data_IF_193210458414
#
_entry.id   IF_193210458414
#
_cell.length_a   1.000
_cell.length_b   1.000
_cell.length_c   1.000
_cell.angle_alpha   90.00
_cell.angle_beta   90.00
_cell.angle_gamma   90.00
#
_symmetry.space_group_name_H-M   'P 1'
#
loop_
_entity.id
_entity.type
_entity.pdbx_description
1 polymer ?
#
# COMPACT_ATOMS: atom_id res chain seq x y z
N UNK A 1 19.07 6.19 0.24
CA UNK A 1 19.25 7.53 0.29
C UNK A 1 20.10 8.37 1.52
N UNK A 2 20.89 9.24 1.24
CA UNK A 2 21.41 9.77 1.80
C UNK A 2 21.05 11.50 2.48
N UNK A 3 20.68 11.02 3.63
CA UNK A 3 19.66 12.98 4.01
C UNK A 3 20.79 13.67 5.14
N UNK A 4 21.67 14.96 4.29
CA UNK A 4 21.90 15.62 5.25
C UNK A 4 21.37 16.92 5.79
N UNK A 5 21.74 16.98 6.90
CA UNK A 5 21.04 18.29 7.78
C UNK A 5 22.78 19.04 7.61
N UNK A 6 22.48 20.23 8.94
CA UNK A 6 23.51 21.53 8.92
C UNK A 6 24.55 20.65 9.96
N UNK A 7 23.89 19.91 10.95
CA UNK A 7 24.81 19.08 12.23
C UNK A 7 24.87 17.58 11.96
N UNK A 8 23.38 16.79 11.49
CA UNK A 8 23.56 14.94 11.38
C UNK A 8 23.30 14.49 9.74
N UNK A 9 23.90 13.36 9.64
CA UNK A 9 23.65 12.82 8.94
C UNK A 9 22.48 11.24 8.58
N UNK A 10 21.58 11.11 8.31
CA UNK A 10 20.87 10.60 8.23
C UNK A 10 20.56 9.53 7.07
N UNK A 11 20.21 7.97 7.07
CA UNK A 11 19.96 7.35 6.01
C UNK A 11 18.29 7.29 5.91
N UNK A 12 17.96 7.48 4.42
CA UNK A 12 16.39 6.96 4.28
C UNK A 12 16.21 5.69 3.68
N UNK A 13 15.15 5.45 3.48
CA UNK A 13 14.96 4.06 2.54
C UNK A 13 13.46 4.17 2.23
N UNK A 14 13.20 3.46 0.92
CA UNK A 14 11.94 3.30 0.47
C UNK A 14 11.26 2.34 1.19
N UNK A 15 10.50 2.04 1.49
CA UNK A 15 9.64 1.29 1.99
C UNK A 15 8.80 0.34 0.59
N UNK A 16 8.68 0.83 -0.25
CA UNK A 16 7.99 0.63 -1.77
C UNK A 16 6.44 0.79 -1.24
N UNK A 17 5.79 1.34 0.07
CA UNK A 17 4.40 1.56 0.33
C UNK A 17 4.03 2.66 -0.48
N UNK A 18 3.21 2.70 -1.12
CA UNK A 18 2.36 3.72 -1.58
C UNK A 18 1.74 4.84 -0.42
N UNK A 19 1.89 6.13 -0.42
CA UNK A 19 1.31 6.65 -0.01
C UNK A 19 0.09 6.95 0.90
N UNK A 20 -0.74 6.68 -0.28
CA UNK A 20 -2.44 6.29 0.26
C UNK A 20 -2.27 5.00 1.53
N UNK A 21 -1.27 4.47 1.61
CA UNK A 21 -1.32 3.24 2.71
C UNK A 21 -0.08 3.55 2.85
N UNK A 22 -0.19 4.76 3.53
CA UNK A 22 1.41 4.96 4.80
C UNK A 22 0.83 4.75 6.20
N UNK A 23 -0.88 4.41 6.58
CA UNK A 23 -1.11 4.53 7.98
C UNK A 23 -0.83 2.80 8.08
N UNK A 24 -0.50 2.22 7.18
CA UNK A 24 0.60 0.65 7.17
C UNK A 24 1.71 0.66 7.79
N UNK A 25 2.59 1.77 7.70
CA UNK A 25 3.60 1.91 8.22
C UNK A 25 3.79 2.30 9.50
N UNK A 26 3.27 3.48 9.68
CA UNK A 26 3.13 4.18 10.98
C UNK A 26 1.58 4.73 11.36
N UNK A 27 0.59 5.18 11.98
CA UNK A 27 -0.15 5.85 12.43
C UNK A 27 0.00 7.20 12.87
N UNK A 28 1.43 7.94 12.97
CA UNK A 28 2.38 8.49 13.20
C UNK A 28 2.89 9.88 11.98
N UNK A 29 2.25 10.54 11.45
CA UNK A 29 2.74 11.22 10.11
C UNK A 29 3.96 11.45 10.32
N UNK A 30 4.26 11.68 11.38
CA UNK A 30 6.03 11.99 11.45
C UNK A 30 6.85 11.08 11.93
N UNK A 31 6.71 9.73 11.66
CA UNK A 31 7.32 8.80 11.80
C UNK A 31 8.12 8.59 10.56
N UNK A 32 7.64 8.82 9.15
CA UNK A 32 8.35 8.85 7.66
C UNK A 32 7.99 9.77 7.08
N UNK A 33 8.63 9.91 6.13
CA UNK A 33 8.41 10.83 5.19
C UNK A 33 7.96 10.44 3.31
N UNK A 34 6.70 11.48 3.15
CA UNK A 34 6.11 11.15 1.62
C UNK A 34 7.11 11.51 0.63
N UNK A 35 8.05 10.85 -0.42
CA UNK A 35 8.93 10.92 -1.02
C UNK A 35 8.25 10.25 -2.88
N UNK A 36 8.38 10.54 -3.50
CA UNK A 36 8.26 10.18 -4.62
C UNK A 36 7.12 8.91 -4.80
N UNK A 37 6.11 9.36 -4.10
CA UNK A 37 4.47 8.85 -4.25
C UNK A 37 4.88 7.47 -3.18
N UNK A 38 5.74 6.85 -2.82
CA UNK A 38 6.11 6.29 -1.65
C UNK A 38 6.35 6.45 0.09
N UNK A 39 6.29 5.82 0.82
CA UNK A 39 6.69 5.75 2.00
C UNK A 39 8.16 5.79 2.54
N UNK A 40 8.86 6.78 2.99
CA UNK A 40 10.34 6.58 3.41
C UNK A 40 10.60 6.41 5.17
N UNK A 41 11.36 5.59 5.44
CA UNK A 41 11.70 5.85 6.84
C UNK A 41 12.85 6.31 7.03
N UNK A 42 12.95 7.59 7.52
CA UNK A 42 14.46 7.86 8.21
C UNK A 42 15.44 7.24 9.18
N UNK A 43 16.38 6.99 9.19
CA UNK A 43 17.31 6.19 10.08
C UNK A 43 18.23 7.01 10.77
N UNK A 44 18.56 7.10 12.20
CA UNK A 44 19.39 7.49 12.86
C UNK A 44 20.64 6.61 12.20
N UNK A 45 22.17 6.73 11.59
CA UNK A 45 22.97 5.72 11.71
C UNK A 45 23.96 5.89 12.69
N UNK A 46 24.07 7.32 13.25
CA UNK A 46 25.48 7.18 14.22
C UNK A 46 25.43 6.76 15.90
N UNK A 47 23.72 6.23 15.68
CA UNK A 47 23.81 5.28 17.32
C UNK A 47 23.61 3.91 17.18
N UNK A 48 24.95 3.92 17.44
CA UNK A 48 25.49 1.82 17.29
C UNK A 48 24.60 0.92 18.48
N UNK A 49 23.94 1.81 19.75
CA UNK A 49 23.19 1.03 20.91
C UNK A 49 21.69 1.21 21.25
N UNK A 50 21.42 1.60 20.37
CA UNK A 50 19.73 1.77 20.19
C UNK A 50 19.34 0.93 19.11
N UNK A 51 17.97 0.36 19.49
CA UNK A 51 17.10 -0.45 18.61
C UNK A 51 16.50 0.34 17.32
N UNK A 52 16.13 -0.54 16.49
CA UNK A 52 15.65 -0.02 15.13
C UNK A 52 15.05 1.20 15.02
N UNK A 53 13.73 1.35 16.28
CA UNK A 53 12.78 1.65 16.26
C UNK A 53 12.89 2.59 16.79
N UNK A 54 13.83 3.26 18.10
CA UNK A 54 14.73 4.27 18.44
C UNK A 54 15.46 4.99 17.48
N UNK A 55 16.28 4.12 16.77
CA UNK A 55 16.90 4.86 15.70
C UNK A 55 16.03 5.70 14.27
N UNK A 56 14.90 5.03 14.50
CA UNK A 56 13.79 5.45 13.48
C UNK A 56 13.29 6.52 13.81
N UNK A 57 12.63 6.87 15.45
CA UNK A 57 12.23 7.91 15.74
C UNK A 57 12.88 8.88 16.02
N UNK A 58 14.66 8.79 16.24
CA UNK A 58 15.53 9.77 16.17
C UNK A 58 15.79 10.17 14.74
N UNK A 59 15.93 9.62 13.79
CA UNK A 59 16.26 10.16 12.41
C UNK A 59 14.65 10.65 11.77
N UNK A 60 13.28 10.29 12.30
CA UNK A 60 12.40 11.14 12.15
C UNK A 60 12.40 12.56 12.72
N UNK A 61 12.62 12.69 14.03
CA UNK A 61 12.69 13.70 14.76
C UNK A 61 13.91 14.68 13.83
N UNK A 62 15.45 14.55 14.15
CA UNK A 62 16.20 14.85 13.24
C UNK A 62 15.44 15.62 11.96
N UNK A 63 15.00 14.70 11.18
CA UNK A 63 14.31 15.15 9.73
C UNK A 63 13.43 16.39 10.41
N UNK A 64 12.16 15.84 10.72
CA UNK A 64 11.21 17.00 11.05
C UNK A 64 11.61 18.09 11.53
N UNK A 65 12.36 18.11 12.60
CA UNK A 65 13.02 19.40 13.35
C UNK A 65 14.04 20.28 12.53
N UNK A 66 14.08 19.47 10.89
CA UNK A 66 14.73 20.32 10.41
C UNK A 66 14.22 21.23 9.52
N UNK A 67 12.98 20.21 8.68
CA UNK A 67 12.38 20.71 7.98
C UNK A 67 11.05 22.09 8.50
N UNK A 68 10.98 22.19 9.90
CA UNK A 68 10.25 22.79 10.58
C UNK A 68 10.96 23.97 11.15
N UNK A 69 12.15 23.99 11.04
CA UNK A 69 12.86 25.17 11.91
C UNK A 69 13.01 25.87 10.07
N UNK A 70 12.69 25.45 8.85
CA UNK A 70 13.05 25.59 7.40
C UNK A 70 14.57 25.60 6.91
N UNK A 71 15.32 24.58 7.57
CA UNK A 71 16.75 24.73 7.62
C UNK A 71 17.33 23.47 6.23
N UNK A 72 18.26 23.93 5.64
CA UNK A 72 18.63 23.26 4.62
C UNK A 72 18.88 21.47 4.84
N UNK A 73 18.10 20.54 3.73
CA UNK A 73 18.47 19.49 3.63
C UNK A 73 18.96 19.01 2.10
N UNK A 74 20.43 18.41 2.43
CA UNK A 74 20.71 17.66 1.56
C UNK A 74 20.25 16.38 1.14
N UNK A 75 20.10 16.21 -0.20
CA UNK A 75 19.33 15.39 -0.16
C UNK A 75 19.70 14.06 -1.56
N UNK A 76 20.94 13.19 -1.01
CA UNK A 76 21.75 12.19 -1.68
C UNK A 76 21.16 10.91 -2.05
N UNK A 77 21.13 10.71 -3.59
CA UNK A 77 20.82 9.63 -3.98
C UNK A 77 21.86 9.18 -4.39
N UNK A 78 22.15 7.81 -3.09
CA UNK A 78 23.38 6.86 -3.21
C UNK A 78 23.76 6.20 -4.30
N UNK A 79 22.54 5.39 -4.84
CA UNK A 79 22.78 4.55 -6.00
C UNK A 79 23.26 5.35 -7.31
N UNK A 80 22.31 6.89 -8.03
CA UNK A 80 23.24 7.47 -8.86
C UNK A 80 24.37 8.45 -8.74
N UNK A 81 24.92 8.37 -7.38
CA UNK A 81 25.76 8.97 -7.06
C UNK A 81 27.05 8.18 -7.46
N UNK A 82 26.70 6.63 -7.01
CA UNK A 82 27.66 5.82 -7.73
C UNK A 82 27.89 5.45 -9.10
N UNK A 83 26.82 5.80 -9.68
CA UNK A 83 27.35 5.87 -11.22
C UNK A 83 28.12 6.93 -12.12
N UNK A 84 28.65 7.89 -11.02
CA UNK A 84 29.03 8.78 -11.67
C UNK A 84 30.41 9.35 -10.66
N UNK A 85 30.32 8.42 -9.42
CA UNK A 85 31.50 8.20 -8.82
C UNK A 85 31.81 7.23 -7.98
N UNK A 86 31.91 5.82 -8.28
CA UNK A 86 31.90 4.55 -8.04
C UNK A 86 32.91 4.68 -6.50
N UNK A 87 32.53 3.19 -5.84
CA UNK A 87 33.38 3.52 -4.03
C UNK A 87 34.65 3.13 -4.64
N UNK A 88 35.84 3.88 -4.29
CA UNK A 88 37.44 2.93 -3.84
C UNK A 88 36.77 1.58 -3.32
N UNK A 89 37.88 0.92 -4.22
CA UNK A 89 38.04 -0.85 -3.66
C UNK A 89 39.46 -0.24 -2.74
N UNK A 90 38.27 -0.88 -1.37
CA UNK A 90 39.18 -1.14 0.00
C UNK A 90 40.30 -1.82 -0.84
N UNK A 91 41.79 -1.93 0.05
CA UNK A 91 42.79 -2.52 0.02
C UNK A 91 42.67 -3.94 0.59
N UNK A 92 43.05 -5.13 -0.36
CA UNK A 92 42.78 -6.61 0.09
C UNK A 92 43.15 -6.59 1.58
N UNK A 93 43.71 -5.60 2.12
CA UNK A 93 44.64 -6.17 3.30
C UNK A 93 43.58 -5.96 4.79
N UNK A 94 42.63 -5.32 4.70
CA UNK A 94 41.64 -5.06 5.79
C UNK A 94 41.30 -6.20 6.26
N UNK A 95 41.58 -6.84 7.95
CA UNK A 95 40.47 -7.34 8.50
C UNK A 95 39.19 -6.85 8.42
N UNK A 96 38.48 -7.23 7.76
CA UNK A 96 37.18 -7.18 7.74
C UNK A 96 36.97 -7.65 9.11
N UNK A 97 36.15 -7.15 9.57
CA UNK A 97 35.22 -7.80 11.17
C UNK A 97 34.28 -8.86 10.88
N UNK A 98 34.40 -10.00 11.71
CA UNK A 98 33.76 -10.88 11.15
C UNK A 98 31.84 -10.73 11.60
N UNK A 99 31.12 -11.06 10.60
CA UNK A 99 29.94 -10.81 10.59
C UNK A 99 29.14 -11.61 11.83
N UNK A 100 28.40 -10.77 12.61
CA UNK A 100 28.05 -11.39 13.88
C UNK A 100 27.36 -12.71 13.04
N UNK A 101 27.09 -12.95 14.46
CA UNK A 101 25.97 -14.33 14.30
C UNK A 101 24.85 -14.87 14.01
N UNK A 102 24.38 -15.25 13.22
CA UNK A 102 23.06 -15.23 12.69
C UNK A 102 21.73 -15.22 13.54
N UNK A 103 22.48 -16.09 14.74
CA UNK A 103 21.77 -16.15 16.14
C UNK A 103 21.43 -14.91 16.64
N UNK A 104 22.50 -14.06 16.77
CA UNK A 104 22.71 -13.05 17.87
C UNK A 104 21.75 -12.09 17.01
N UNK A 105 21.60 -11.25 15.99
CA UNK A 105 21.29 -10.66 14.44
C UNK A 105 19.56 -11.21 14.99
N UNK A 106 19.38 -12.06 15.02
CA UNK A 106 18.27 -13.08 14.88
C UNK A 106 17.33 -12.20 16.93
N UNK A 107 17.75 -12.49 17.67
CA UNK A 107 17.79 -11.63 18.93
C UNK A 107 17.19 -10.48 18.94
N UNK A 108 18.45 -9.39 18.36
CA UNK A 108 17.90 -8.38 18.46
C UNK A 108 16.71 -8.09 17.57
N UNK A 109 16.61 -8.48 16.53
CA UNK A 109 15.57 -8.69 15.50
C UNK A 109 14.24 -8.94 16.48
N UNK A 110 13.69 -9.65 16.90
CA UNK A 110 12.79 -10.54 17.45
C UNK A 110 12.48 -9.85 18.92
N UNK A 111 13.33 -8.75 19.68
CA UNK A 111 12.29 -8.44 20.61
C UNK A 111 12.78 -6.86 19.99
N UNK A 112 12.98 -6.45 18.90
CA UNK A 112 12.52 -4.86 18.87
C UNK A 112 11.70 -5.23 17.73
N UNK A 113 11.48 -5.96 17.04
CA UNK A 113 10.25 -6.06 16.12
C UNK A 113 9.07 -6.70 17.49
N UNK A 114 8.99 -7.25 18.26
CA UNK A 114 8.14 -7.63 19.60
C UNK A 114 7.97 -5.82 20.53
N UNK A 115 8.75 -5.49 20.76
CA UNK A 115 8.67 -3.96 21.13
C UNK A 115 7.50 -2.81 20.07
N UNK A 116 7.88 -2.94 18.87
CA UNK A 116 7.20 -1.93 17.95
C UNK A 116 5.77 -2.32 17.57
N UNK A 117 5.58 -3.83 17.68
CA UNK A 117 4.26 -4.39 17.63
C UNK A 117 3.33 -4.03 19.16
N UNK A 118 4.11 -4.12 20.56
CA UNK A 118 3.16 -4.02 21.29
C UNK A 118 3.12 -2.25 21.17
N UNK A 119 3.91 -1.10 20.57
CA UNK A 119 3.98 -0.08 20.70
C UNK A 119 2.94 0.60 19.38
N UNK A 120 3.01 -0.34 18.57
CA UNK A 120 1.66 -0.04 17.59
C UNK A 120 0.64 -0.64 17.84
N UNK A 121 0.19 -1.24 18.80
CA UNK A 121 -0.94 -1.88 19.20
C UNK A 121 -1.89 -0.75 20.19
N UNK A 122 -0.58 -0.61 21.01
CA UNK A 122 -0.78 0.59 21.80
C UNK A 122 -1.52 1.87 20.97
N UNK A 123 -0.73 2.63 20.61
CA UNK A 123 -1.18 3.26 19.38
C UNK A 123 -2.77 2.93 18.61
N UNK A 124 -2.69 2.01 18.05
CA UNK A 124 -4.03 1.30 17.49
C UNK A 124 -5.32 1.64 18.36
N UNK A 125 -4.93 1.03 19.79
CA UNK A 125 -5.90 1.42 20.53
C UNK A 125 -6.34 2.76 20.82
N UNK A 126 -5.29 3.35 21.22
CA UNK A 126 -5.53 5.16 21.79
C UNK A 126 -6.54 5.53 20.83
N UNK A 127 -5.68 5.51 19.17
CA UNK A 127 -6.29 5.93 18.12
C UNK A 127 -8.01 6.11 17.57
N UNK A 128 -8.54 4.60 17.83
CA UNK A 128 -9.24 3.80 17.65
C UNK A 128 -10.46 4.48 19.13
N UNK A 129 -9.68 4.32 19.60
CA UNK A 129 -10.80 4.90 21.25
C UNK A 129 -11.47 6.17 20.89
N UNK A 130 -10.17 7.25 21.04
CA UNK A 130 -10.62 8.28 19.91
C UNK A 130 -11.77 8.80 19.08
N UNK A 131 -11.25 7.81 17.96
CA UNK A 131 -12.36 7.56 16.89
C UNK A 131 -13.55 7.33 17.19
N UNK A 132 -14.25 6.80 17.87
CA UNK A 132 -15.28 6.17 18.40
C UNK A 132 -15.99 7.21 19.10
N UNK A 133 -15.15 8.01 20.20
CA UNK A 133 -15.89 9.14 20.62
C UNK A 133 -16.14 9.92 19.76
N UNK A 134 -15.92 10.25 18.61
CA UNK A 134 -16.42 11.17 17.57
C UNK A 134 -18.14 10.74 17.00
N UNK A 135 -18.17 9.68 17.26
CA UNK A 135 -19.91 9.16 16.94
C UNK A 135 -20.42 9.69 15.63
N UNK A 136 -19.50 9.74 14.64
CA UNK A 136 -19.59 9.38 13.28
C UNK A 136 -19.28 8.53 12.46
N UNK A 137 -19.87 8.46 10.93
CA UNK A 137 -19.44 7.67 9.82
C UNK A 137 -18.18 7.62 9.80
N UNK A 138 -17.76 8.54 9.35
CA UNK A 138 -16.47 9.14 9.22
C UNK A 138 -14.93 8.58 10.07
N UNK A 139 -15.36 8.82 11.17
CA UNK A 139 -14.50 8.62 12.27
C UNK A 139 -14.72 6.85 12.61
N UNK A 140 -15.89 6.11 12.36
CA UNK A 140 -16.05 4.83 12.13
C UNK A 140 -15.34 4.00 10.91
N UNK A 141 -15.52 4.51 9.69
CA UNK A 141 -14.45 4.12 8.84
C UNK A 141 -13.34 4.24 8.51
N UNK A 142 -12.32 5.66 8.99
CA UNK A 142 -10.95 5.63 9.88
C UNK A 142 -10.71 4.61 10.75
N UNK A 143 -11.69 3.93 12.19
CA UNK A 143 -10.94 3.71 13.04
C UNK A 143 -11.39 2.03 11.99
N UNK A 144 -12.02 1.40 11.83
CA UNK A 144 -12.26 0.45 10.85
C UNK A 144 -11.15 0.38 10.23
N UNK A 145 -10.84 1.04 9.28
CA UNK A 145 -9.39 0.71 8.08
C UNK A 145 -8.22 0.83 9.43
N UNK A 146 -8.04 1.28 10.54
CA UNK A 146 -7.17 1.18 11.29
C UNK A 146 -7.21 -0.51 12.02
N UNK A 147 -8.41 -0.47 12.67
CA UNK A 147 -8.96 -1.90 13.12
C UNK A 147 -8.37 -3.29 12.29
N UNK A 148 -8.62 -3.05 10.73
CA UNK A 148 -8.35 -4.00 10.00
C UNK A 148 -6.88 -4.47 9.27
N UNK A 149 -5.99 -3.42 9.30
CA UNK A 149 -4.73 -2.68 8.64
C UNK A 149 -3.95 -3.68 10.38
N UNK A 150 -4.28 -3.75 11.20
CA UNK A 150 -4.26 -4.77 12.86
C UNK A 150 -4.56 -6.06 12.91
N UNK A 151 -5.33 -6.46 11.47
CA UNK A 151 -5.84 -7.43 11.92
C UNK A 151 -7.14 -8.04 12.55
N UNK A 152 -7.82 -6.87 13.19
CA UNK A 152 -8.86 -7.19 14.05
C UNK A 152 -10.04 -6.65 13.36
N UNK A 153 -10.42 -7.99 12.66
CA UNK A 153 -11.00 -7.88 11.18
C UNK A 153 -12.59 -7.66 11.84
N UNK A 154 -13.01 -8.56 12.80
CA UNK A 154 -14.40 -8.48 13.75
C UNK A 154 -14.63 -7.34 14.55
N UNK A 155 -13.29 -6.69 15.19
CA UNK A 155 -13.97 -5.22 15.85
C UNK A 155 -14.14 -4.09 14.65
N UNK A 156 -13.22 -4.20 13.44
CA UNK A 156 -13.01 -3.20 12.39
C UNK A 156 -14.90 -3.13 12.06
N UNK A 157 -15.53 -4.87 11.61
CA UNK A 157 -16.62 -4.89 11.50
C UNK A 157 -17.76 -4.37 12.14
N UNK A 158 -17.56 -5.06 13.40
CA UNK A 158 -18.42 -3.82 14.69
C UNK A 158 -18.61 -2.31 14.73
N UNK A 159 -17.38 -2.06 14.85
CA UNK A 159 -17.95 -0.38 14.20
C UNK A 159 -18.56 -0.03 13.43
N UNK A 160 -18.57 -0.60 11.88
CA UNK A 160 -19.05 -0.14 10.44
C UNK A 160 -20.68 -0.65 11.16
N UNK A 161 -21.00 -1.76 11.96
CA UNK A 161 -22.45 -2.37 11.31
C UNK A 161 -23.55 -1.48 11.37
N UNK A 162 -23.61 -0.15 11.54
CA UNK A 162 -24.50 0.75 11.67
C UNK A 162 -24.82 1.53 10.37
N UNK A 163 -23.75 1.73 9.71
CA UNK A 163 -23.02 2.30 8.56
C UNK A 163 -23.96 1.62 7.43
N UNK A 164 -24.57 2.32 6.46
CA UNK A 164 -24.55 2.04 5.11
C UNK A 164 -24.27 2.39 3.66
N UNK A 165 -23.45 3.91 3.89
CA UNK A 165 -23.06 4.44 2.81
C UNK A 165 -22.39 3.51 1.48
N UNK A 166 -22.20 4.37 0.52
CA UNK A 166 -21.68 3.55 0.07
C UNK A 166 -19.73 2.98 0.03
N UNK A 167 -19.17 4.50 0.99
CA UNK A 167 -17.66 4.19 1.94
C UNK A 167 -17.63 2.95 2.45
N UNK A 168 -18.88 2.98 3.58
CA UNK A 168 -19.03 2.11 3.97
C UNK A 168 -18.77 0.92 4.05
N UNK A 169 -19.48 0.75 3.08
CA UNK A 169 -20.08 -0.74 2.10
C UNK A 169 -18.87 -1.16 1.61
N UNK A 170 -17.88 -0.12 0.99
CA UNK A 170 -16.76 -0.89 -0.03
C UNK A 170 -15.96 -0.97 1.27
N UNK A 171 -15.30 -0.64 2.24
CA UNK A 171 -14.19 -0.36 3.34
C UNK A 171 -14.74 -1.97 4.06
N UNK A 172 -16.16 -2.22 4.25
CA UNK A 172 -16.54 -3.83 5.19
C UNK A 172 -16.45 -4.75 3.63
N UNK A 173 -16.55 -4.10 2.72
CA UNK A 173 -15.81 -5.42 1.19
C UNK A 173 -14.74 -5.79 1.37
N UNK A 174 -13.44 -4.72 1.66
CA UNK A 174 -12.45 -5.22 2.17
C UNK A 174 -11.97 -5.57 3.51
N UNK A 175 -12.74 -5.39 4.44
CA UNK A 175 -12.10 -6.22 5.61
C UNK A 175 -12.78 -7.68 5.50
N UNK A 176 -13.91 -7.66 5.37
CA UNK A 176 -14.60 -9.36 4.61
C UNK A 176 -13.93 -9.93 3.59
N UNK A 177 -12.57 -9.41 2.57
CA UNK A 177 -12.02 -9.86 1.89
C UNK A 177 -10.79 -10.16 2.35
N UNK A 178 -10.32 -9.39 3.73
CA UNK A 178 -9.29 -9.21 4.13
C UNK A 178 -9.23 -10.52 5.45
N UNK A 179 -10.41 -10.72 5.19
CA UNK A 179 -10.64 -12.17 6.31
C UNK A 179 -11.14 -13.34 5.61
N UNK A 180 -11.14 -13.14 4.21
CA UNK A 180 -11.08 -14.52 3.32
C UNK A 180 -12.65 -15.14 3.56
N UNK A 181 -13.35 -13.83 3.75
CA UNK A 181 -15.06 -14.26 3.25
C UNK A 181 -15.51 -13.45 2.19
N UNK A 182 -15.40 -13.74 1.34
CA UNK A 182 -15.40 -13.18 -0.38
C UNK A 182 -17.06 -13.22 -0.53
N UNK A 183 -17.53 -13.84 -0.22
CA UNK A 183 -18.87 -13.72 -0.27
C UNK A 183 -19.64 -12.46 0.10
N UNK A 184 -19.20 -12.77 1.53
CA UNK A 184 -19.52 -11.22 2.19
C UNK A 184 -18.89 -9.51 1.74
N UNK A 185 -17.82 -10.22 1.34
CA UNK A 185 -17.28 -9.31 0.33
C UNK A 185 -17.67 -8.55 -1.23
N UNK A 186 -18.06 -9.58 -1.80
CA UNK A 186 -18.84 -9.56 -2.80
C UNK A 186 -20.22 -8.40 -2.70
N UNK A 187 -20.95 -9.22 -1.11
CA UNK A 187 -22.25 -8.35 -1.36
C UNK A 187 -22.31 -7.10 -1.14
N UNK A 188 -21.04 -6.45 0.04
CA UNK A 188 -20.55 -5.01 0.89
C UNK A 188 -20.66 -4.33 -0.39
N UNK A 189 -19.22 -5.00 -1.66
CA UNK A 189 -18.93 -4.23 -2.81
C UNK A 189 -20.03 -3.70 -3.52
N UNK A 190 -20.80 -4.93 -4.07
CA UNK A 190 -22.34 -4.68 -4.59
C UNK A 190 -23.25 -3.66 -3.96
N UNK A 191 -23.46 -3.80 -2.68
CA UNK A 191 -24.43 -2.50 -2.19
C UNK A 191 -23.36 -1.44 -2.43
N UNK A 192 -22.14 -1.30 -2.31
CA UNK A 192 -21.58 -0.13 -2.42
C UNK A 192 -21.37 0.74 -3.90
N UNK A 193 -21.42 -0.21 -4.92
CA UNK A 193 -21.32 0.31 -5.92
C UNK A 193 -22.97 0.36 -6.61
N UNK A 194 -23.89 -0.21 -5.66
CA UNK A 194 -25.40 0.34 -6.35
C UNK A 194 -25.96 1.50 -5.76
N UNK A 195 -24.94 2.06 -4.15
CA UNK A 195 -24.92 3.05 -3.95
C UNK A 195 -24.21 4.58 -4.56
N UNK A 196 -23.24 4.28 -4.98
CA UNK A 196 -22.52 5.41 -5.46
C UNK A 196 -21.52 4.07 -6.98
N UNK A 197 -22.12 4.45 -8.39
CA UNK A 197 -21.69 3.02 -9.35
C UNK A 197 -20.74 4.48 -10.40
N UNK A 198 -20.22 5.55 -9.52
CA UNK A 198 -19.40 6.15 -10.34
C UNK A 198 -17.79 6.62 -9.81
N UNK A 199 -17.98 5.97 -8.34
CA UNK A 199 -16.84 5.27 -7.51
C UNK A 199 -16.14 4.46 -8.26
N UNK A 200 -14.79 5.03 -8.58
CA UNK A 200 -14.02 4.12 -8.62
C UNK A 200 -13.06 2.91 -8.64
N UNK A 201 -12.95 3.30 -7.23
CA UNK A 201 -12.24 2.64 -6.09
C UNK A 201 -12.91 1.27 -6.33
N UNK A 202 -14.27 1.20 -6.05
CA UNK A 202 -15.41 0.34 -5.65
C UNK A 202 -15.18 -0.71 -6.64
N UNK A 203 -15.12 -0.38 -8.02
CA UNK A 203 -15.09 -1.44 -9.66
C UNK A 203 -13.38 -2.09 -9.24
N UNK A 204 -12.26 -1.12 -8.75
CA UNK A 204 -11.00 -2.06 -8.38
C UNK A 204 -11.03 -2.68 -7.32
N UNK A 205 -11.92 -2.73 -6.12
CA UNK A 205 -11.80 -3.57 -5.50
C UNK A 205 -12.36 -4.95 -5.53
N UNK A 206 -13.61 -4.41 -6.53
CA UNK A 206 -14.50 -5.71 -7.07
C UNK A 206 -13.66 -6.22 -7.84
N UNK A 207 -12.60 -5.65 -8.88
CA UNK A 207 -11.58 -6.61 -9.87
C UNK A 207 -10.39 -7.13 -9.01
N UNK A 208 -10.14 -6.71 -7.89
CA UNK A 208 -9.38 -7.50 -6.79
C UNK A 208 -10.14 -8.97 -6.39
N UNK A 209 -11.18 -8.79 -6.11
CA UNK A 209 -12.21 -9.81 -5.51
C UNK A 209 -12.16 -10.92 -7.04
N UNK A 210 -12.74 -10.19 -7.89
CA UNK A 210 -13.03 -11.27 -9.08
C UNK A 210 -11.19 -12.13 -9.61
N UNK A 211 -10.28 -11.59 -9.31
CA UNK A 211 -9.05 -11.94 -9.47
C UNK A 211 -8.39 -13.11 -8.52
N UNK A 212 -8.78 -12.76 -7.27
CA UNK A 212 -8.31 -13.89 -6.26
C UNK A 212 -9.94 -14.71 -6.76
N UNK A 213 -10.49 -14.73 -7.35
CA UNK A 213 -11.65 -16.11 -7.83
C UNK A 213 -11.23 -16.54 -9.05
N UNK A 214 -10.14 -15.80 -9.80
CA UNK A 214 -9.41 -16.61 -10.92
C UNK A 214 -10.11 -15.89 -12.32
N UNK A 215 -11.25 -14.79 -12.03
CA UNK A 215 -12.09 -14.33 -13.06
C UNK A 215 -10.87 -13.50 -13.68
N UNK A 216 -9.92 -13.48 -14.66
CA UNK A 216 -8.93 -12.80 -15.12
C UNK A 216 -9.96 -11.63 -16.20
N UNK A 217 -10.99 -12.07 -16.92
CA UNK A 217 -11.49 -11.20 -17.79
C UNK A 217 -12.54 -10.60 -16.90
N UNK A 218 -12.73 -10.85 -15.99
CA UNK A 218 -13.95 -9.79 -15.26
C UNK A 218 -13.07 -9.05 -14.61
N UNK A 219 -12.19 -9.47 -13.65
CA UNK A 219 -11.66 -8.37 -13.34
C UNK A 219 -10.46 -7.64 -14.65
N UNK A 220 -10.07 -7.75 -15.67
CA UNK A 220 -9.57 -6.44 -16.23
C UNK A 220 -10.46 -5.58 -16.90
N UNK A 221 -12.11 -6.04 -17.06
CA UNK A 221 -13.37 -5.31 -16.78
C UNK A 221 -14.08 -4.50 -15.79
N UNK A 222 -13.58 -4.96 -15.00
CA UNK A 222 -13.50 -4.34 -13.52
C UNK A 222 -12.88 -2.90 -13.73
N UNK A 223 -11.48 -3.39 -13.54
CA UNK A 223 -9.86 -2.60 -13.73
C UNK A 223 -10.74 -1.50 -14.94
N UNK A 224 -10.99 -1.56 -16.01
CA UNK A 224 -11.11 -0.86 -16.86
C UNK A 224 -11.88 0.26 -16.69
N UNK A 225 -13.57 -0.73 -15.92
CA UNK A 225 -14.57 0.26 -15.50
C UNK A 225 -14.08 1.45 -14.60
N UNK A 226 -12.71 1.13 -13.57
CA UNK A 226 -12.74 1.67 -12.21
C UNK A 226 -11.87 2.89 -12.92
N UNK A 227 -10.94 3.03 -13.88
CA UNK A 227 -10.31 4.31 -14.76
C UNK A 227 -11.57 4.51 -15.40
N UNK A 228 -12.41 4.31 -16.11
CA UNK A 228 -13.09 5.06 -16.41
C UNK A 228 -14.05 5.89 -15.71
N UNK A 229 -14.29 5.83 -14.37
CA UNK A 229 -15.04 7.01 -13.92
C UNK A 229 -13.96 7.78 -13.11
N UNK A 230 -12.77 8.37 -13.74
CA UNK A 230 -11.54 9.58 -13.43
C UNK A 230 -11.62 10.69 -14.89
N UNK A 231 -11.67 11.42 -14.26
CA UNK A 231 -11.74 12.75 -15.63
C UNK A 231 -10.46 12.22 -16.28
N UNK A 232 -9.06 12.07 -15.68
CA UNK A 232 -7.77 11.75 -16.23
C UNK A 232 -7.16 10.00 -15.88
N UNK A 233 -6.63 9.45 -16.66
CA UNK A 233 -6.04 8.57 -16.40
C UNK A 233 -5.11 8.60 -15.21
N UNK A 234 -3.91 9.75 -15.30
CA UNK A 234 -3.51 10.39 -14.45
C UNK A 234 -3.94 10.52 -12.78
N UNK A 235 -5.09 10.70 -12.79
CA UNK A 235 -6.15 11.04 -11.61
C UNK A 235 -6.77 9.55 -10.75
N UNK A 236 -7.01 8.67 -11.91
CA UNK A 236 -7.25 7.46 -11.78
C UNK A 236 -6.19 6.33 -11.36
N UNK A 237 -4.87 7.00 -11.69
CA UNK A 237 -3.85 6.11 -11.25
C UNK A 237 -3.00 6.76 -9.63
N UNK A 238 -3.33 7.85 -9.85
CA UNK A 238 -2.97 8.27 -7.98
C UNK A 238 -4.10 8.23 -7.39
N UNK A 239 -5.37 8.36 -7.45
CA UNK A 239 -6.62 7.87 -6.73
C UNK A 239 -6.57 6.43 -6.39
N UNK A 240 -6.04 5.44 -7.21
CA UNK A 240 -6.21 3.84 -7.52
C UNK A 240 -4.95 3.76 -6.42
N UNK A 241 -3.59 4.37 -6.58
CA UNK A 241 -2.22 3.91 -5.86
C UNK A 241 -1.70 3.25 -7.00
N UNK A 242 -1.69 3.27 -8.24
CA UNK A 242 -1.27 2.23 -9.26
C UNK A 242 -0.08 3.05 -10.00
N UNK A 243 0.00 4.44 -10.01
CA UNK A 243 1.23 5.58 -10.75
C UNK A 243 2.23 4.90 -10.64
N UNK A 244 2.78 4.43 -9.62
CA UNK A 244 4.33 3.99 -9.86
C UNK A 244 4.43 2.49 -10.55
N UNK A 245 3.53 2.00 -9.92
CA UNK A 245 3.50 0.64 -11.08
C UNK A 245 3.20 0.59 -12.56
N UNK A 246 2.56 1.86 -12.93
CA UNK A 246 2.63 2.08 -14.54
C UNK A 246 3.74 2.98 -14.93
N UNK A 247 4.49 3.59 -14.05
CA UNK A 247 6.20 3.76 -14.32
C UNK A 247 6.44 3.03 -14.27
N UNK A 248 6.63 1.99 -13.41
CA UNK A 248 7.74 0.79 -13.28
C UNK A 248 7.35 0.05 -14.69
N UNK A 249 6.31 -0.34 -14.85
CA UNK A 249 6.08 -1.08 -16.34
C UNK A 249 6.23 -0.51 -17.57
N UNK A 250 6.38 0.81 -17.76
CA UNK A 250 6.98 1.99 -19.14
C UNK A 250 7.86 1.45 -19.06
N UNK A 251 9.33 0.84 -17.78
CA UNK A 251 10.27 0.52 -17.91
C UNK A 251 10.76 -1.01 -17.73
N UNK A 252 9.44 -1.86 -17.46
CA UNK A 252 10.18 -3.43 -16.78
C UNK A 252 9.75 -4.27 -18.63
N UNK A 253 9.53 -3.61 -19.53
CA UNK A 253 8.90 -3.58 -20.47
C UNK A 253 10.21 -4.73 -21.08
N UNK A 254 12.03 -4.72 -20.79
CA UNK A 254 12.91 -5.29 -20.71
C UNK A 254 14.06 -5.83 -20.20
N UNK A 255 12.79 -6.62 -19.18
CA UNK A 255 13.36 -8.00 -18.05
C UNK A 255 11.82 -8.60 -17.55
N UNK A 256 12.20 -9.93 -18.15
CA UNK A 256 12.10 -11.55 -17.67
C UNK A 256 10.66 -11.76 -17.42
N UNK A 257 9.94 -13.29 -18.04
CA UNK A 257 9.24 -14.03 -17.42
C UNK A 257 9.54 -14.69 -15.96
N UNK A 258 8.60 -14.82 -15.69
CA UNK A 258 9.21 -15.77 -14.59
C UNK A 258 7.44 -16.03 -13.50
N UNK A 259 7.35 -17.22 -13.53
CA UNK A 259 5.59 -17.58 -12.76
C UNK A 259 5.65 -18.04 -11.27
N UNK A 260 5.11 -16.78 -10.53
CA UNK A 260 4.33 -17.12 -9.57
C UNK A 260 3.50 -15.88 -9.36
N UNK A 261 1.93 -16.48 -8.99
CA UNK A 261 0.95 -15.55 -8.74
C UNK A 261 1.22 -14.67 -7.85
N UNK A 262 2.15 -13.65 -8.02
CA UNK A 262 2.17 -12.62 -7.05
C UNK A 262 2.20 -10.95 -7.57
N UNK A 263 2.10 -9.83 -7.18
CA UNK A 263 2.12 -8.47 -7.12
C UNK A 263 2.18 -8.00 -8.70
N UNK A 264 3.49 -8.61 -9.14
CA UNK A 264 3.63 -8.50 -10.76
C UNK A 264 2.52 -9.47 -12.03
N UNK A 265 1.61 -10.29 -11.83
CA UNK A 265 0.82 -10.82 -12.31
C UNK A 265 -0.45 -9.58 -12.31
N UNK A 266 -0.61 -9.09 -10.80
CA UNK A 266 -1.90 -8.24 -10.69
C UNK A 266 -1.38 -6.74 -11.53
N UNK A 267 -0.59 -6.73 -11.31
CA UNK A 267 0.05 -5.35 -11.84
C UNK A 267 0.01 -5.53 -13.99
N UNK A 268 0.12 -6.36 -13.95
CA UNK A 268 0.02 -6.65 -15.47
C UNK A 268 -1.53 -6.74 -16.11
N UNK A 269 -2.13 -7.19 -15.16
CA UNK A 269 -3.74 -6.80 -15.23
C UNK A 269 -4.34 -5.98 -15.23
N UNK A 270 -3.73 -5.00 -13.94
CA UNK A 270 -4.25 -3.62 -14.32
C UNK A 270 -3.45 -2.93 -15.58
N UNK A 271 -2.54 -3.03 -15.87
CA UNK A 271 -1.90 -2.57 -17.28
C UNK A 271 -2.79 -2.69 -18.61
N UNK A 272 -2.76 -4.32 -18.59
CA UNK A 272 -3.82 -4.82 -19.53
C UNK A 272 -5.02 -3.98 -19.58
N UNK A 273 -5.79 -3.64 -18.77
CA UNK A 273 -6.92 -2.86 -18.55
C UNK A 273 -6.51 -1.51 -18.72
N UNK A 274 -5.50 -0.97 -18.34
CA UNK A 274 -5.31 0.37 -19.11
C UNK A 274 -5.09 0.61 -20.34
N UNK A 275 -4.69 -0.79 -21.03
CA UNK A 275 -3.98 -0.48 -22.50
C UNK A 275 -5.63 -0.13 -22.88
N UNK A 276 -6.19 -1.47 -22.90
CA UNK A 276 -7.39 -1.71 -23.24
C UNK A 276 -8.77 -0.21 -23.43
N UNK A 277 -8.34 0.19 -22.25
CA UNK A 277 -9.04 1.91 -22.05
C UNK A 277 -8.80 2.74 -23.00
N UNK A 278 -7.54 2.27 -23.49
CA UNK A 278 -6.81 3.79 -24.29
C UNK A 278 -7.04 3.56 -25.72
N UNK A 279 -6.91 2.01 -26.14
CA UNK A 279 -7.65 1.82 -27.89
C UNK A 279 -9.15 2.22 -27.66
N UNK A 280 -10.02 1.74 -26.07
CA UNK A 280 -11.49 2.02 -26.65
C UNK A 280 -11.64 3.87 -26.85
N UNK A 281 -10.26 4.57 -25.90
CA UNK A 281 -10.79 5.93 -26.10
C UNK A 281 -10.76 6.37 -27.58
N UNK A 282 -9.57 5.79 -28.26
CA UNK A 282 -9.09 5.98 -29.51
C UNK A 282 -10.38 5.40 -30.31
N UNK A 283 -11.05 4.19 -30.40
CA UNK A 283 -12.14 3.84 -31.20
C UNK A 283 -13.61 4.54 -30.75
N UNK A 284 -14.00 4.82 -29.13
CA UNK A 284 -14.73 5.44 -29.51
C UNK A 284 -14.89 6.82 -29.84
N UNK A 285 -13.59 7.79 -30.29
CA UNK A 285 -13.36 8.74 -31.28
C UNK A 285 -13.79 8.41 -32.37
N UNK A 286 -13.61 7.33 -32.94
CA UNK A 286 -13.72 6.37 -34.27
C UNK A 286 -15.63 5.78 -34.46
N UNK A 287 -16.26 5.68 -33.40
CA UNK A 287 -17.70 5.13 -33.31
C UNK A 287 -18.15 4.86 -32.19
N UNK A 288 -19.59 4.74 -32.13
CA UNK A 288 -19.74 4.56 -30.54
C UNK A 288 -21.27 3.84 -30.81
N UNK A 289 -20.75 2.63 -30.45
CA UNK A 289 -21.63 1.54 -29.65
C UNK A 289 -21.80 0.15 -28.75
N UNK A 290 -22.48 0.08 -27.80
CA UNK A 290 -22.10 -0.51 -26.61
C UNK A 290 -22.22 -1.79 -26.97
N UNK A 291 -21.55 -2.71 -25.55
CA UNK A 291 -22.16 -4.18 -25.33
C UNK A 291 -21.79 -4.91 -23.71
N UNK A 292 -22.84 -4.79 -23.06
CA UNK A 292 -22.65 -5.37 -21.31
C UNK A 292 -22.69 -7.08 -21.24
N UNK A 293 -21.63 -7.53 -21.09
CA UNK A 293 -21.82 -9.23 -20.33
C UNK A 293 -22.24 -9.68 -19.22
N UNK A 294 -22.70 -10.55 -19.24
CA UNK A 294 -23.18 -11.40 -18.10
C UNK A 294 -21.91 -11.43 -17.08
N UNK A 295 -21.85 -11.45 -16.01
CA UNK A 295 -20.95 -11.83 -14.93
C UNK A 295 -21.14 -12.74 -14.47
N UNK A 296 -20.57 -14.07 -14.55
CA UNK A 296 -20.86 -15.29 -13.81
C UNK A 296 -19.35 -15.85 -12.76
N UNK A 297 -19.83 -15.50 -11.58
CA UNK A 297 -19.15 -16.05 -10.53
C UNK A 297 -18.47 -17.27 -10.14
N UNK A 298 -17.24 -17.90 -9.91
CA UNK A 298 -17.03 -18.95 -10.08
C UNK A 298 -16.62 -19.23 -8.02
N UNK A 299 -17.02 -18.72 -7.32
CA UNK A 299 -16.92 -18.94 -5.26
C UNK A 299 -17.60 -19.92 -5.28
N UNK A 300 -18.20 -21.46 -5.54
CA UNK A 300 -18.46 -22.75 -5.78
C UNK A 300 -17.90 -23.51 -4.51
N UNK A 301 -16.71 -23.23 -4.07
CA UNK A 301 -15.98 -24.31 -3.59
C UNK A 301 -15.68 -23.70 -2.18
N UNK A 302 -15.49 -24.91 -1.36
CA UNK A 302 -15.03 -24.47 -0.16
C UNK A 302 -13.87 -24.29 0.58
N UNK A 303 -12.77 -23.89 -0.69
CA UNK A 303 -11.55 -23.59 -0.22
C UNK A 303 -11.60 -22.20 -0.33
N UNK A 304 -11.40 -21.18 1.43
CA UNK A 304 -11.44 -20.03 0.83
C UNK A 304 -10.20 -19.37 0.48
N UNK A 305 -10.16 -17.92 0.16
CA UNK A 305 -8.91 -17.41 -0.49
C UNK A 305 -7.66 -17.64 -0.04
N UNK A 306 -6.79 -17.99 -0.97
CA UNK A 306 -5.27 -18.29 -0.23
C UNK A 306 -5.11 -17.54 0.74
N UNK A 307 -4.15 -16.93 2.06
CA UNK A 307 -3.72 -15.99 2.76
C UNK A 307 -2.99 -15.40 2.18
N UNK A 308 -1.57 -16.05 0.99
CA UNK A 308 -0.61 -15.51 0.35
C UNK A 308 -1.37 -14.87 -0.65
N UNK A 309 -2.06 -15.20 -1.40
CA UNK A 309 -2.90 -14.01 -2.62
C UNK A 309 -3.62 -12.83 -2.00
N UNK A 310 -3.87 -13.23 -0.18
CA UNK A 310 -4.34 -12.43 0.19
C UNK A 310 -3.52 -10.69 0.44
N UNK A 311 -2.69 -11.35 0.79
CA UNK A 311 -1.67 -10.57 1.39
C UNK A 311 -0.72 -9.83 -0.09
N UNK A 312 -0.63 -10.20 -0.91
CA UNK A 312 -0.08 -9.49 -2.16
C UNK A 312 -1.36 -8.80 -2.42
N UNK A 313 -2.81 -8.44 -2.59
CA UNK A 313 -3.70 -7.80 -2.91
C UNK A 313 -3.72 -6.32 -1.93
N UNK A 314 -3.26 -6.40 -0.51
CA UNK A 314 -3.80 -5.93 0.43
C UNK A 314 -3.03 -4.37 0.16
N UNK A 315 -2.33 -4.14 -0.76
CA UNK A 315 -1.46 -2.42 -1.20
C UNK A 315 -2.50 -1.98 -2.04
N UNK A 316 -3.49 -3.13 -2.70
CA UNK A 316 -4.38 -2.42 -3.88
C UNK A 316 -5.19 -1.59 -3.48
N UNK A 317 -5.95 -2.26 -2.59
CA UNK A 317 -7.01 -2.15 -1.55
C UNK A 317 -7.70 -0.92 -1.64
N UNK A 318 -8.81 -0.51 -2.14
CA UNK A 318 -9.21 1.21 -2.12
C UNK A 318 -9.93 1.33 -0.69
N UNK A 319 -9.13 1.97 0.22
CA UNK A 319 -10.07 2.55 1.25
C UNK A 319 -11.09 3.79 1.34
N UNK A 320 -11.76 4.05 1.55
CA UNK A 320 -12.35 4.90 1.62
C UNK A 320 -13.00 6.14 2.99
N UNK A 321 -12.46 7.24 3.67
CA UNK A 321 -12.65 7.69 4.81
C UNK A 321 -12.86 8.91 4.44
#
# INVERSE_FOLDING_TARGET
MLIGTADHIFIMFDTGVNKKNASRVSLNERDYVIRENTVWIPLETTIINKSFSESWSMGADGYYKTVDAKGKLDVIDVRKSWEVSPPSNLASDEKIAATPAAADIEKFLVADAQSLSASNAEMVSQKVAYLKTQNNEKSSNEAAVILANAGKYDDAIGVLKTYKSASTQNNLGNIYLLKGDSLNAFNSYSSAMNADANDGGINLNLGLLKYLGGDHAGTVESFTSAVSKFPTQEQAYAELGIDNIVAEMGQTRAAEKGAFVDKGELQSLLFSALQDLQVRKEARTASRQVRRGENKFLFGGRRGIDPTALANIKDFLYWKI
#
